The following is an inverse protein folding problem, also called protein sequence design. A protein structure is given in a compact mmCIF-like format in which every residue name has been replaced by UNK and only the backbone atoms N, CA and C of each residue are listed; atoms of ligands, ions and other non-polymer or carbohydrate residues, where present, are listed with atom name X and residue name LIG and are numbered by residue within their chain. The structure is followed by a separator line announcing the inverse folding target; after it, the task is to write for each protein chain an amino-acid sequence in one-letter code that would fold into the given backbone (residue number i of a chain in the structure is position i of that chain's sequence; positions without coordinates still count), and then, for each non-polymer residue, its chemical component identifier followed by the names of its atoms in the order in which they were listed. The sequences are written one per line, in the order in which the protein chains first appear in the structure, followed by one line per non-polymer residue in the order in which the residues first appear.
data_IF_278672826920
#
_entry.id   IF_278672826920
#
_cell.length_a   1.000
_cell.length_b   1.000
_cell.length_c   1.000
_cell.angle_alpha   90.00
_cell.angle_beta   90.00
_cell.angle_gamma   90.00
#
_symmetry.space_group_name_H-M   'P 1'
#
loop_
_entity.id
_entity.type
_entity.pdbx_description
1 polymer ?
#
# COMPACT_ATOMS: atom_id res chain seq x y z
N UNK A 1 -18.09 63.82 0.25
CA UNK A 1 -18.88 62.59 0.30
C UNK A 1 -17.65 61.53 0.85
N UNK A 2 -18.77 61.69 2.34
CA UNK A 2 -17.99 60.75 3.24
C UNK A 2 -18.08 58.90 3.12
N UNK A 3 -17.83 58.39 2.59
CA UNK A 3 -17.39 56.66 2.08
C UNK A 3 -17.75 56.62 4.06
N UNK A 4 -18.83 56.14 4.48
CA UNK A 4 -19.21 55.26 5.78
C UNK A 4 -18.28 53.71 5.91
N UNK A 5 -17.54 54.52 7.04
CA UNK A 5 -16.10 53.58 7.45
C UNK A 5 -16.82 52.22 8.23
N UNK A 6 -18.31 52.15 8.39
CA UNK A 6 -18.85 50.86 9.23
C UNK A 6 -19.47 50.22 8.51
N UNK A 7 -19.53 50.51 6.88
CA UNK A 7 -20.39 49.85 6.19
C UNK A 7 -19.00 48.99 5.77
N UNK A 8 -17.88 49.22 5.55
CA UNK A 8 -16.75 48.26 4.79
C UNK A 8 -16.42 47.48 6.06
N UNK A 9 -16.33 47.82 6.94
CA UNK A 9 -16.01 46.53 8.01
C UNK A 9 -16.87 45.32 8.68
N UNK A 10 -18.36 45.70 8.12
CA UNK A 10 -19.45 44.45 8.49
C UNK A 10 -19.09 43.79 6.78
N UNK A 11 -18.40 44.61 6.04
CA UNK A 11 -18.10 43.37 4.36
C UNK A 11 -17.30 42.54 4.66
N UNK A 12 -16.56 42.63 5.35
CA UNK A 12 -15.22 42.34 5.36
C UNK A 12 -15.52 40.73 6.69
N UNK A 13 -16.63 41.29 7.56
CA UNK A 13 -16.69 40.19 8.09
C UNK A 13 -17.42 38.91 7.85
N UNK A 14 -17.92 39.22 6.97
CA UNK A 14 -19.20 38.73 5.59
C UNK A 14 -18.31 37.27 5.46
N UNK A 15 -17.01 37.88 5.00
CA UNK A 15 -15.68 37.17 4.03
C UNK A 15 -15.54 36.04 4.90
N UNK A 16 -15.20 36.35 6.35
CA UNK A 16 -14.49 34.96 6.94
C UNK A 16 -15.53 34.18 7.74
N UNK A 17 -16.68 33.94 7.11
CA UNK A 17 -17.55 32.85 7.91
C UNK A 17 -17.35 31.06 7.27
N UNK A 18 -17.08 31.15 6.10
CA UNK A 18 -16.83 30.13 5.59
C UNK A 18 -15.45 29.27 5.13
N UNK A 19 -14.72 29.45 6.44
CA UNK A 19 -13.69 28.56 6.63
C UNK A 19 -14.25 26.89 6.73
N UNK A 20 -14.34 25.73 5.83
CA UNK A 20 -14.87 24.65 6.41
C UNK A 20 -14.14 24.51 7.35
N UNK A 21 -14.55 24.03 8.23
CA UNK A 21 -14.06 23.56 9.98
C UNK A 21 -13.46 21.80 9.15
N UNK A 22 -12.27 21.97 9.48
CA UNK A 22 -11.78 20.50 9.09
C UNK A 22 -11.85 19.56 9.77
N UNK A 23 -12.68 18.90 8.86
CA UNK A 23 -14.02 17.54 9.56
C UNK A 23 -12.84 16.53 9.50
N UNK A 24 -12.82 15.38 10.31
CA UNK A 24 -11.98 14.65 10.60
C UNK A 24 -12.19 13.80 9.35
N UNK A 25 -11.24 13.15 8.49
CA UNK A 25 -11.25 12.62 7.60
C UNK A 25 -11.24 11.46 7.86
N UNK A 26 -11.75 10.20 7.02
CA UNK A 26 -11.19 8.40 7.57
C UNK A 26 -10.63 8.24 6.09
N UNK A 27 -10.72 8.62 4.85
CA UNK A 27 -10.41 8.33 3.70
C UNK A 27 -10.06 9.60 3.19
N UNK A 28 -8.55 9.51 2.54
CA UNK A 28 -8.18 10.34 1.37
C UNK A 28 -9.03 10.83 0.15
N UNK A 29 -9.74 12.45 0.17
CA UNK A 29 -10.33 12.16 -1.16
C UNK A 29 -10.02 12.00 -2.76
N UNK A 30 -10.44 11.46 -3.68
CA UNK A 30 -9.46 11.36 -5.08
C UNK A 30 -8.76 12.94 -5.13
N UNK A 31 -9.38 13.97 -4.88
CA UNK A 31 -8.31 15.04 -5.51
C UNK A 31 -7.01 15.36 -4.71
N UNK A 32 -7.31 14.96 -3.36
CA UNK A 32 -5.93 14.59 -2.15
C UNK A 32 -5.04 13.17 -2.47
N UNK A 33 -5.46 12.09 -3.43
CA UNK A 33 -4.74 11.27 -3.74
C UNK A 33 -3.99 11.85 -5.28
N UNK A 34 -5.03 12.66 -6.13
CA UNK A 34 -4.12 13.05 -7.35
C UNK A 34 -2.72 13.99 -6.99
N UNK A 35 -3.19 14.53 -5.90
CA UNK A 35 -2.23 16.21 -5.22
C UNK A 35 -0.95 14.97 -5.02
N UNK A 36 -0.89 14.10 -4.23
CA UNK A 36 0.54 13.19 -3.48
C UNK A 36 1.02 12.55 -4.71
N UNK A 37 0.07 12.32 -6.07
CA UNK A 37 0.69 10.99 -7.31
C UNK A 37 0.64 11.47 -8.11
N UNK A 38 1.27 12.85 -8.68
CA UNK A 38 1.22 14.13 -9.49
C UNK A 38 1.44 13.32 -11.14
N UNK A 39 2.96 12.80 -10.73
CA UNK A 39 3.62 11.95 -11.94
C UNK A 39 2.80 11.12 -12.51
N UNK A 40 2.03 10.42 -11.86
CA UNK A 40 0.72 9.13 -12.52
C UNK A 40 -0.07 10.07 -13.51
N UNK A 41 0.08 9.77 -14.48
CA UNK A 41 -1.05 10.44 -16.28
C UNK A 41 -1.39 9.13 -16.71
N UNK A 42 -1.96 8.38 -16.03
CA UNK A 42 -2.34 6.71 -16.56
C UNK A 42 -3.92 6.96 -15.94
N UNK A 43 -4.48 5.88 -16.32
CA UNK A 43 -6.05 5.89 -15.81
C UNK A 43 -6.11 5.89 -14.31
N UNK A 44 -6.79 5.85 -13.34
CA UNK A 44 -6.81 5.90 -12.55
C UNK A 44 -8.84 5.27 -11.61
N UNK A 45 -8.70 4.67 -10.35
CA UNK A 45 -9.33 4.35 -9.92
C UNK A 45 -10.92 5.55 -9.69
N UNK A 46 -11.68 4.94 -9.22
CA UNK A 46 -12.89 6.56 -9.02
C UNK A 46 -12.64 6.87 -7.52
N UNK A 47 -11.73 6.56 -7.06
CA UNK A 47 -11.15 6.80 -5.17
C UNK A 47 -9.99 7.78 -5.76
N UNK A 48 -9.29 8.10 -6.39
CA UNK A 48 -8.20 8.71 -7.03
C UNK A 48 -6.90 7.91 -7.04
N UNK A 49 -7.13 6.26 -7.10
CA UNK A 49 -5.70 5.95 -6.84
C UNK A 49 -5.06 5.93 -8.08
N UNK A 50 -3.87 5.68 -8.64
CA UNK A 50 -3.07 5.23 -9.77
C UNK A 50 -3.42 3.67 -10.30
N UNK A 51 -4.12 3.69 -11.34
CA UNK A 51 -3.99 2.38 -11.81
C UNK A 51 -3.21 1.29 -13.03
N UNK A 52 -2.16 0.64 -12.35
CA UNK A 52 -1.25 0.45 -13.05
C UNK A 52 -1.79 -0.80 -13.70
N UNK A 53 -1.76 -1.24 -14.73
CA UNK A 53 -2.77 -2.59 -16.17
C UNK A 53 -2.18 -3.59 -15.52
N UNK A 54 -3.30 -4.52 -15.49
CA UNK A 54 -2.94 -5.73 -14.68
C UNK A 54 -2.40 -6.41 -15.25
N UNK A 55 -1.62 -6.06 -17.12
CA UNK A 55 -0.73 -6.61 -17.96
C UNK A 55 1.06 -6.52 -17.45
N UNK A 56 0.84 -5.06 -17.08
CA UNK A 56 2.02 -4.52 -16.30
C UNK A 56 2.43 -5.49 -14.56
N UNK A 57 1.52 -5.30 -13.88
CA UNK A 57 1.60 -6.37 -12.77
C UNK A 57 1.69 -7.50 -13.68
N UNK A 58 1.23 -8.55 -14.59
CA UNK A 58 1.69 -9.64 -14.72
C UNK A 58 3.53 -9.86 -14.87
N UNK A 59 3.44 -8.72 -16.12
CA UNK A 59 5.31 -8.77 -16.29
C UNK A 59 5.86 -8.31 -14.87
N UNK A 60 5.39 -7.50 -14.31
CA UNK A 60 6.31 -7.01 -12.94
C UNK A 60 6.94 -8.54 -11.86
N UNK A 61 5.45 -9.41 -12.04
CA UNK A 61 5.63 -10.76 -11.19
C UNK A 61 6.94 -11.62 -11.57
N UNK A 62 7.22 -11.70 -13.08
CA UNK A 62 8.30 -12.10 -13.07
C UNK A 62 10.06 -11.53 -12.98
N UNK A 63 9.85 -10.50 -12.61
CA UNK A 63 11.19 -9.65 -11.85
C UNK A 63 11.26 -10.11 -10.50
N UNK A 64 12.88 -9.98 -11.02
CA UNK A 64 13.80 -10.28 -9.15
C UNK A 64 13.02 -9.04 -8.31
N UNK A 65 13.50 -9.25 -7.50
CA UNK A 65 13.56 -8.48 -6.01
C UNK A 65 14.75 -7.45 -6.64
N UNK A 66 15.62 -7.96 -6.59
CA UNK A 66 17.22 -7.53 -6.92
C UNK A 66 17.25 -6.24 -8.18
N UNK A 67 16.77 -6.57 -8.89
CA UNK A 67 16.77 -6.08 -10.49
C UNK A 67 15.55 -4.58 -10.04
N UNK A 68 14.22 -4.87 -10.02
CA UNK A 68 13.42 -3.85 -9.15
C UNK A 68 14.16 -2.95 -8.06
N UNK A 69 15.15 -3.75 -7.02
CA UNK A 69 15.72 -2.52 -6.25
C UNK A 69 16.44 -2.09 -6.41
N UNK A 70 17.65 -2.21 -7.71
CA UNK A 70 18.20 -2.28 -8.31
C UNK A 70 18.42 -0.37 -8.96
N UNK A 71 17.02 -0.89 -9.79
CA UNK A 71 16.82 0.23 -10.80
C UNK A 71 15.81 1.40 -9.88
N UNK A 72 15.12 0.96 -8.64
CA UNK A 72 14.53 2.15 -7.93
C UNK A 72 15.51 3.09 -7.43
N UNK A 73 16.69 2.05 -6.96
CA UNK A 73 17.76 2.80 -5.99
C UNK A 73 18.69 3.52 -7.22
N UNK A 74 18.91 3.51 -8.32
CA UNK A 74 19.64 4.08 -9.36
C UNK A 74 18.70 5.66 -8.91
N UNK A 75 17.19 5.47 -9.15
CA UNK A 75 16.72 6.78 -9.32
C UNK A 75 16.22 7.42 -7.99
N UNK A 76 17.40 6.98 -7.46
CA UNK A 76 16.92 7.68 -6.08
C UNK A 76 16.23 6.81 -5.11
N UNK A 77 15.72 5.86 -5.22
CA UNK A 77 14.25 5.95 -4.17
C UNK A 77 15.10 4.60 -3.60
N UNK A 78 15.65 4.91 -2.49
CA UNK A 78 16.56 4.00 -1.45
C UNK A 78 15.85 3.20 -0.60
N UNK A 79 14.72 3.16 -0.28
CA UNK A 79 13.95 2.95 1.01
C UNK A 79 12.88 2.33 0.36
N UNK A 80 12.47 1.43 -0.40
CA UNK A 80 11.64 0.94 -1.17
C UNK A 80 11.02 -0.59 -1.05
N UNK A 81 12.62 -1.34 -0.17
CA UNK A 81 12.02 -2.55 0.12
C UNK A 81 12.29 -3.38 1.90
N UNK A 82 11.27 -4.12 1.87
CA UNK A 82 11.54 -4.59 3.41
C UNK A 82 11.14 -5.77 3.20
N UNK A 83 12.19 -6.44 4.41
CA UNK A 83 12.23 -7.64 4.87
C UNK A 83 11.86 -8.51 6.01
N UNK A 84 11.97 -9.13 6.22
CA UNK A 84 11.74 -10.05 7.74
C UNK A 84 9.89 -10.47 7.70
N UNK A 85 9.37 -10.90 6.67
CA UNK A 85 8.20 -11.30 6.67
C UNK A 85 8.07 -12.65 7.21
N UNK A 86 7.06 -13.12 8.17
CA UNK A 86 6.29 -14.06 7.99
C UNK A 86 5.08 -14.48 6.60
N UNK A 87 5.52 -15.14 6.11
CA UNK A 87 4.97 -15.90 5.40
C UNK A 87 3.77 -16.81 5.10
N UNK A 88 2.55 -16.24 4.37
CA UNK A 88 1.77 -17.51 4.55
C UNK A 88 1.88 -18.54 3.22
N UNK A 89 1.93 -18.52 2.26
CA UNK A 89 2.73 -19.33 1.29
C UNK A 89 4.12 -18.64 0.56
N UNK A 90 4.59 -19.40 0.84
CA UNK A 90 5.84 -18.54 0.92
C UNK A 90 6.79 -18.74 -1.04
N UNK A 91 6.05 -19.68 -1.73
CA UNK A 91 6.47 -20.13 -3.16
C UNK A 91 5.66 -18.82 -4.03
N UNK A 92 4.48 -18.52 -3.02
CA UNK A 92 3.31 -17.92 -4.23
C UNK A 92 4.41 -16.79 -4.37
N UNK A 93 4.07 -15.51 -5.45
CA UNK A 93 4.23 -14.48 -5.70
C UNK A 93 3.30 -13.57 -5.78
N UNK A 94 3.12 -12.56 -5.18
CA UNK A 94 2.13 -11.41 -5.09
C UNK A 94 2.26 -10.18 -5.84
N UNK A 95 1.49 -9.81 -6.93
CA UNK A 95 1.31 -8.46 -7.12
C UNK A 95 0.62 -7.85 -7.12
N UNK A 96 0.15 -6.59 -7.37
CA UNK A 96 -0.77 -5.82 -6.94
C UNK A 96 -0.85 -4.39 -6.74
N UNK A 97 -1.83 -3.88 -6.79
CA UNK A 97 -1.92 -2.09 -6.06
C UNK A 97 -2.19 -2.21 -4.85
N UNK A 98 -1.40 -0.88 -4.27
CA UNK A 98 -1.68 -0.57 -2.73
C UNK A 98 -2.88 0.18 -2.64
N UNK A 99 -3.82 -1.03 -1.74
CA UNK A 99 -4.87 -0.21 -0.78
C UNK A 99 -4.17 0.37 0.55
N UNK A 100 -4.06 1.68 0.68
CA UNK A 100 -2.99 2.35 1.99
C UNK A 100 -4.23 2.21 3.41
N UNK A 101 -3.76 1.36 4.45
CA UNK A 101 -4.58 1.76 5.49
C UNK A 101 -2.85 1.99 6.88
N UNK A 102 -3.30 3.30 7.29
CA UNK A 102 -2.60 3.22 8.75
C UNK A 102 -3.24 3.34 10.14
N UNK A 103 -2.60 2.65 10.83
CA UNK A 103 -2.79 2.35 12.44
C UNK A 103 -2.62 2.89 13.45
N UNK A 104 -2.55 3.21 14.30
CA UNK A 104 -1.84 3.67 15.17
C UNK A 104 -2.10 3.07 16.82
N UNK A 105 -1.32 3.41 18.03
CA UNK A 105 -1.75 2.87 19.53
C UNK A 105 -3.15 3.47 19.24
N UNK A 106 -4.21 2.85 20.23
CA UNK A 106 -5.35 3.67 20.65
C UNK A 106 -5.43 4.49 21.71
N UNK A 107 -5.86 6.17 20.77
CA UNK A 107 -6.76 7.00 21.52
C UNK A 107 -7.78 6.85 21.37
N UNK A 108 -8.63 6.78 22.17
CA UNK A 108 -10.06 6.61 22.73
C UNK A 108 -11.02 8.38 22.35
N UNK A 109 -10.75 8.93 22.37
CA UNK A 109 -10.87 10.52 22.09
C UNK A 109 -10.88 10.17 20.48
N UNK A 110 -10.21 10.22 19.81
CA UNK A 110 -9.56 9.74 18.13
C UNK A 110 -10.90 9.29 17.68
N UNK A 111 -9.99 8.11 18.48
CA UNK A 111 -10.94 6.66 18.15
C UNK A 111 -12.29 6.26 17.74
N UNK A 112 -12.96 7.46 19.09
CA UNK A 112 -14.39 8.06 18.86
C UNK A 112 -14.98 8.78 18.01
N UNK A 113 -14.06 9.25 16.97
CA UNK A 113 -14.59 10.82 16.55
C UNK A 113 -14.17 10.11 15.00
N UNK A 114 -13.23 9.30 14.91
CA UNK A 114 -13.08 8.66 13.54
C UNK A 114 -14.39 7.29 13.31
N UNK A 115 -14.61 6.84 14.19
CA UNK A 115 -15.73 5.36 14.53
C UNK A 115 -16.97 6.19 13.93
N UNK A 116 -17.42 8.06 14.86
CA UNK A 116 -18.44 8.40 14.34
C UNK A 116 -18.33 8.67 12.89
N UNK A 117 -17.55 9.26 12.82
CA UNK A 117 -17.02 9.52 11.06
C UNK A 117 -17.42 8.80 10.39
N UNK A 118 -16.97 7.62 10.49
CA UNK A 118 -17.22 6.51 9.94
C UNK A 118 -18.99 5.91 9.40
N UNK A 119 -19.56 5.99 10.69
CA UNK A 119 -20.93 5.82 10.29
C UNK A 119 -21.88 6.57 10.23
N UNK A 120 -21.32 8.11 9.95
CA UNK A 120 -21.83 9.24 9.33
C UNK A 120 -21.99 9.13 7.38
N UNK A 121 -20.72 8.31 7.53
CA UNK A 121 -20.23 7.79 5.78
C UNK A 121 -20.65 7.03 5.56
N UNK A 122 -21.87 6.37 6.51
CA UNK A 122 -22.79 5.01 6.44
C UNK A 122 -21.56 3.58 6.21
N UNK A 123 -20.44 3.47 6.99
CA UNK A 123 -19.91 2.68 7.08
C UNK A 123 -20.15 1.34 8.33
N UNK A 124 -19.95 0.33 7.47
CA UNK A 124 -20.40 -0.90 9.04
C UNK A 124 -19.39 -1.71 9.70
N UNK A 125 -19.78 -2.09 10.71
CA UNK A 125 -18.81 -3.05 11.33
C UNK A 125 -17.50 -2.02 11.87
N UNK A 126 -16.61 -3.40 12.43
CA UNK A 126 -14.81 -2.67 13.09
C UNK A 126 -14.14 -1.59 12.08
N UNK A 127 -13.30 -1.16 12.65
CA UNK A 127 -12.72 -0.04 11.12
C UNK A 127 -12.14 -0.52 10.54
N UNK A 128 -11.67 -2.21 11.00
CA UNK A 128 -10.64 -2.88 10.28
C UNK A 128 -11.28 -3.58 8.92
N UNK A 129 -12.46 -3.72 9.00
CA UNK A 129 -13.01 -3.95 8.00
C UNK A 129 -13.64 -3.35 6.70
N UNK A 130 -13.57 -2.11 6.88
CA UNK A 130 -14.16 -0.82 5.67
C UNK A 130 -13.00 -0.59 4.78
N UNK A 131 -11.58 -0.44 5.18
CA UNK A 131 -11.19 -0.53 3.76
C UNK A 131 -10.78 -2.12 3.20
N UNK A 132 -11.50 -3.35 3.33
CA UNK A 132 -12.00 -4.22 2.44
C UNK A 132 -13.06 -4.27 1.57
N UNK A 133 -14.14 -3.43 2.11
CA UNK A 133 -15.16 -3.05 1.17
C UNK A 133 -14.91 -1.65 0.01
N UNK A 134 -13.77 -1.07 -0.07
CA UNK A 134 -13.08 -0.66 -0.90
C UNK A 134 -12.09 -1.32 -1.95
N UNK A 135 -11.75 -2.39 -1.70
CA UNK A 135 -10.76 -3.22 -2.34
C UNK A 135 -11.21 -3.36 -3.88
N UNK A 136 -10.52 -3.21 -4.59
CA UNK A 136 -10.76 -3.99 -6.56
C UNK A 136 -9.97 -5.13 -6.76
N UNK A 137 -10.42 -5.73 -7.77
CA UNK A 137 -9.84 -6.60 -8.34
C UNK A 137 -7.78 -6.43 -8.42
N UNK A 138 -7.36 -6.61 -7.74
CA UNK A 138 -5.87 -6.45 -8.22
C UNK A 138 -5.28 -5.72 -6.88
N UNK A 139 -6.24 -5.03 -6.04
CA UNK A 139 -5.58 -4.26 -5.06
C UNK A 139 -4.93 -5.73 -4.11
N UNK A 140 -3.77 -5.13 -3.45
CA UNK A 140 -3.56 -5.78 -2.52
C UNK A 140 -3.51 -4.56 -0.76
N UNK A 141 -4.09 -4.79 -0.12
CA UNK A 141 -4.37 -4.48 1.32
C UNK A 141 -3.30 -4.29 2.20
N UNK A 142 -2.36 -2.78 1.90
CA UNK A 142 -1.01 -2.75 3.20
C UNK A 142 -1.30 -1.88 4.01
N UNK A 143 -1.20 -2.32 5.25
CA UNK A 143 -1.89 -1.69 6.12
C UNK A 143 -0.07 -1.16 7.08
N UNK A 144 0.17 -0.23 7.69
CA UNK A 144 0.83 -0.03 9.02
C UNK A 144 0.19 0.09 10.15
N UNK A 145 0.37 -1.04 10.77
CA UNK A 145 -0.14 -1.63 12.25
C UNK A 145 1.55 -1.47 13.25
N UNK A 146 2.19 -0.60 13.05
CA UNK A 146 3.19 0.18 13.67
C UNK A 146 4.11 -1.60 14.19
N UNK A 147 3.93 -2.34 13.95
CA UNK A 147 4.41 -3.53 13.85
C UNK A 147 3.95 -4.31 15.51
N UNK A 148 2.65 -3.74 15.65
CA UNK A 148 1.77 -4.50 16.92
C UNK A 148 1.81 -6.48 16.55
N UNK A 149 1.49 -6.92 17.51
CA UNK A 149 1.36 -8.64 17.52
C UNK A 149 0.05 -8.24 18.36
N UNK A 150 1.00 -8.38 20.01
CA UNK A 150 -0.49 -8.81 20.84
C UNK A 150 -1.72 -8.16 20.78
N UNK A 151 -2.67 -8.38 20.83
CA UNK A 151 -4.07 -7.25 20.95
C UNK A 151 -3.85 -6.09 19.82
N UNK A 152 -3.05 -6.78 18.65
CA UNK A 152 -3.24 -6.05 17.18
C UNK A 152 -3.39 -6.98 15.65
N UNK A 153 -4.27 -7.75 16.20
CA UNK A 153 -4.41 -8.78 14.91
C UNK A 153 -5.40 -8.13 14.55
N UNK A 154 -4.92 -7.74 12.81
CA UNK A 154 -5.70 -6.75 12.02
C UNK A 154 -7.31 -7.88 11.22
N UNK A 155 -6.36 -8.95 11.34
CA UNK A 155 -7.95 -9.62 10.07
C UNK A 155 -7.78 -11.38 11.03
N UNK A 156 -8.63 -11.67 10.97
CA UNK A 156 -8.58 -13.21 10.76
C UNK A 156 -9.29 -14.02 9.66
N UNK A 157 -9.62 -15.23 9.11
CA UNK A 157 -9.93 -16.45 7.64
C UNK A 157 -11.00 -15.30 7.99
N UNK A 158 -11.76 -15.05 8.41
CA UNK A 158 -13.20 -14.39 8.00
C UNK A 158 -13.02 -13.18 7.11
N UNK A 159 -12.01 -12.43 7.78
CA UNK A 159 -11.80 -11.08 6.83
C UNK A 159 -10.93 -10.87 5.88
N UNK A 160 -9.64 -12.68 5.98
CA UNK A 160 -9.37 -12.76 4.58
C UNK A 160 -10.05 -13.48 3.26
N UNK A 161 -11.02 -13.93 3.68
CA UNK A 161 -11.86 -14.47 2.87
C UNK A 161 -12.58 -13.19 1.98
N UNK A 162 -13.07 -12.08 2.73
CA UNK A 162 -13.49 -11.14 2.33
C UNK A 162 -12.57 -9.98 1.52
N UNK A 163 -11.15 -10.32 1.88
CA UNK A 163 -10.18 -9.56 0.95
C UNK A 163 -9.99 -10.33 -0.43
N UNK A 164 -9.98 -11.72 -0.26
CA UNK A 164 -10.11 -12.47 -1.44
C UNK A 164 -11.00 -12.23 -2.30
N UNK A 165 -12.34 -12.39 -1.60
CA UNK A 165 -12.90 -12.47 -2.52
C UNK A 165 -13.15 -11.13 -3.46
N UNK A 166 -12.91 -9.78 -2.96
CA UNK A 166 -13.17 -8.23 -3.60
C UNK A 166 -11.86 -8.19 -4.11
N UNK A 167 -10.78 -8.47 -3.51
CA UNK A 167 -9.13 -8.05 -4.29
C UNK A 167 -8.84 -9.09 -5.27
N UNK A 168 -8.86 -10.43 -5.22
CA UNK A 168 -8.42 -11.82 -5.62
C UNK A 168 -7.25 -12.11 -5.40
N UNK A 169 -6.45 -11.14 -4.15
CA UNK A 169 -5.20 -11.18 -4.11
C UNK A 169 -4.95 -10.79 -2.66
N UNK A 170 -3.93 -10.52 -1.66
CA UNK A 170 -3.69 -11.11 -0.14
C UNK A 170 -3.30 -9.76 1.05
N UNK A 171 -2.71 -9.73 1.52
CA UNK A 171 -2.09 -8.59 1.99
C UNK A 171 -0.75 -8.33 2.24
N UNK A 172 -0.52 -7.12 2.69
CA UNK A 172 1.13 -6.68 3.34
C UNK A 172 0.67 -6.03 4.29
N UNK A 173 1.28 -6.31 5.82
CA UNK A 173 0.91 -5.93 7.10
C UNK A 173 2.16 -5.75 7.99
N UNK A 174 2.67 -4.48 8.34
CA UNK A 174 3.19 -4.06 8.50
C UNK A 174 2.84 -4.20 10.86
N UNK A 175 2.32 -5.69 10.81
CA UNK A 175 1.20 -6.05 11.87
C UNK A 175 1.21 -7.59 12.51
N UNK A 176 -0.19 -8.24 12.78
CA UNK A 176 -0.48 -9.53 12.83
C UNK A 176 -1.67 -9.99 12.26
N UNK A 177 -1.82 -11.10 11.97
CA UNK A 177 -3.04 -11.52 12.21
C UNK A 177 -3.67 -12.88 13.26
N UNK A 178 -4.48 -13.17 13.10
CA UNK A 178 -5.04 -14.59 13.68
C UNK A 178 -5.62 -15.75 12.48
N UNK A 179 -5.63 -16.51 13.57
CA UNK A 179 -6.41 -17.66 12.44
C UNK A 179 -5.61 -17.93 11.03
N UNK A 180 -4.50 -18.00 11.22
CA UNK A 180 -3.66 -18.74 10.55
C UNK A 180 -3.93 -19.60 9.70
N UNK A 181 -4.29 -20.95 10.35
CA UNK A 181 -4.69 -22.04 9.39
C UNK A 181 -5.94 -22.23 8.45
N UNK A 182 -6.67 -21.29 8.92
CA UNK A 182 -7.74 -20.97 7.95
C UNK A 182 -7.45 -19.71 6.98
N UNK A 183 -6.60 -18.75 7.43
CA UNK A 183 -5.84 -17.60 6.12
C UNK A 183 -5.54 -19.03 4.92
N UNK A 184 -4.60 -19.83 5.80
CA UNK A 184 -3.85 -20.76 4.55
C UNK A 184 -4.89 -21.75 4.06
N UNK A 185 -5.85 -22.44 4.42
CA UNK A 185 -7.00 -22.48 3.35
C UNK A 185 -7.75 -21.64 2.16
N UNK A 186 -7.50 -20.41 2.45
CA UNK A 186 -7.92 -19.35 1.23
C UNK A 186 -7.20 -19.80 0.05
N UNK A 187 -7.60 -20.55 -1.28
CA UNK A 187 -7.13 -20.66 -2.42
C UNK A 187 -6.64 -19.21 -2.84
N UNK A 188 -5.28 -18.76 -2.97
CA UNK A 188 -5.15 -18.33 -4.37
C UNK A 188 -4.59 -16.82 -2.93
N UNK A 189 -5.17 -16.47 -1.44
CA UNK A 189 -4.74 -15.58 -0.93
C UNK A 189 -3.31 -15.98 -0.37
N UNK A 190 -2.50 -14.65 -0.39
CA UNK A 190 -1.23 -14.98 0.33
C UNK A 190 -1.38 -13.78 1.76
N UNK A 191 -0.22 -13.69 1.99
CA UNK A 191 -0.01 -12.76 3.37
C UNK A 191 1.76 -12.30 3.68
N UNK A 192 2.34 -11.25 3.49
CA UNK A 192 3.26 -11.28 4.15
C UNK A 192 2.70 -10.50 5.75
N UNK A 193 3.39 -10.75 6.56
CA UNK A 193 3.08 -10.20 8.06
C UNK A 193 3.81 -10.28 8.79
N UNK A 194 3.94 -9.49 10.08
CA UNK A 194 5.11 -9.63 10.99
C UNK A 194 4.90 -10.60 11.98
N UNK A 195 3.30 -11.24 12.41
CA UNK A 195 3.93 -12.19 13.24
C UNK A 195 1.89 -12.62 13.17
N UNK A 196 1.70 -13.61 14.48
CA UNK A 196 0.68 -13.98 14.40
C UNK A 196 0.09 -14.07 16.00
N UNK A 197 -0.95 -13.62 16.21
CA UNK A 197 -1.50 -13.98 17.56
C UNK A 197 -3.23 -14.10 17.72
N UNK A 198 -3.02 -15.33 19.25
CA UNK A 198 -5.19 -15.59 18.79
C UNK A 198 -5.46 -14.18 19.40
N UNK A 199 -5.16 -12.98 19.68
CA UNK A 199 -5.75 -12.03 20.31
C UNK A 199 -7.04 -11.09 19.08
N UNK A 200 -7.33 -9.88 19.12
CA UNK A 200 -8.53 -9.19 18.18
C UNK A 200 -7.97 -7.92 18.43
N UNK A 201 -8.16 -7.08 17.09
CA UNK A 201 -8.03 -5.48 17.67
C UNK A 201 -8.53 -4.91 18.80
N UNK A 202 -8.06 -4.33 19.82
CA UNK A 202 -7.98 -3.97 20.97
C UNK A 202 -7.35 -2.59 21.47
N UNK A 203 -5.82 -2.59 20.95
CA UNK A 203 -4.97 -1.94 21.31
C UNK A 203 -4.56 -0.77 20.40
N UNK A 204 -5.01 -0.85 19.14
CA UNK A 204 -5.09 -0.05 17.90
C UNK A 204 -6.19 0.77 17.73
N UNK A 205 -6.02 1.55 17.16
CA UNK A 205 -7.38 2.76 16.10
C UNK A 205 -6.56 2.62 15.11
N UNK A 206 -7.72 2.75 13.69
CA UNK A 206 -7.32 3.12 12.22
C UNK A 206 -7.42 4.63 12.43
N UNK A 207 -6.35 5.47 11.80
CA UNK A 207 -6.49 6.78 11.06
C UNK A 207 -6.41 7.15 10.54
N UNK A 208 -6.60 6.77 9.20
CA UNK A 208 -7.42 6.71 7.79
C UNK A 208 -6.89 5.38 6.50
N UNK A 209 -7.59 6.30 5.72
CA UNK A 209 -7.18 4.67 4.80
C UNK A 209 -7.18 5.84 3.18
N UNK A 210 -5.92 5.06 2.73
CA UNK A 210 -5.64 5.40 0.92
C UNK A 210 -4.71 6.89 1.55
N UNK A 211 -3.83 6.71 2.52
CA UNK A 211 -3.26 7.84 3.13
C UNK A 211 -1.35 7.37 2.89
N UNK A 212 -0.39 8.39 2.52
CA UNK A 212 0.85 7.89 2.94
C UNK A 212 1.80 7.30 4.08
N UNK A 213 1.53 5.96 4.05
CA UNK A 213 2.25 4.89 5.08
C UNK A 213 3.51 4.73 4.97
N UNK A 214 3.97 4.22 6.40
CA UNK A 214 5.56 3.43 6.44
C UNK A 214 5.20 2.03 6.55
N UNK A 215 5.63 1.44 6.13
CA UNK A 215 5.82 -0.22 6.22
C UNK A 215 7.25 -0.47 6.22
N UNK A 216 7.58 -1.25 7.29
CA UNK A 216 9.36 -1.06 7.72
C UNK A 216 10.34 0.67 7.51
N UNK A 217 11.02 0.44 6.62
CA UNK A 217 11.56 1.62 6.08
C UNK A 217 10.75 2.20 4.59
N UNK A 218 9.84 1.12 4.17
CA UNK A 218 9.09 1.97 3.04
C UNK A 218 8.48 2.86 3.01
N UNK A 219 8.09 4.12 2.30
CA UNK A 219 7.09 4.81 2.51
C UNK A 219 6.41 4.30 1.21
N UNK A 220 5.02 3.82 1.55
CA UNK A 220 4.09 3.76 0.18
C UNK A 220 3.07 4.72 0.34
N UNK A 221 3.01 5.23 -1.01
CA UNK A 221 1.57 5.63 -1.54
C UNK A 221 0.42 4.84 -2.02
N UNK A 222 -0.52 5.39 -1.83
CA UNK A 222 -1.94 4.78 -1.94
C UNK A 222 -1.49 4.56 -3.65
N UNK A 223 -2.03 3.23 -4.10
CA UNK A 223 -1.83 2.83 -5.65
C UNK A 223 -0.49 2.60 -6.04
N UNK A 224 0.39 2.74 -5.37
CA UNK A 224 2.04 1.92 -5.66
C UNK A 224 1.97 0.61 -6.04
N UNK A 225 2.43 0.08 -6.93
CA UNK A 225 3.13 -1.08 -6.86
C UNK A 225 2.95 -2.14 -5.95
N UNK A 226 2.95 -2.92 -5.85
CA UNK A 226 3.40 -4.05 -5.24
C UNK A 226 3.99 -5.20 -5.75
N UNK A 227 5.39 -5.61 -5.18
CA UNK A 227 5.85 -7.06 -5.68
C UNK A 227 6.25 -7.17 -4.16
N UNK A 228 5.82 -9.00 -3.89
CA UNK A 228 6.25 -8.98 -2.56
C UNK A 228 6.42 -10.73 -3.35
N UNK A 229 7.72 -11.48 -2.87
CA UNK A 229 8.24 -12.72 -3.32
C UNK A 229 8.87 -13.14 -1.47
N UNK A 230 8.91 -14.64 -1.48
CA UNK A 230 10.14 -14.91 -0.69
C UNK A 230 10.90 -13.97 0.44
N UNK A 231 11.61 -13.58 -0.48
CA UNK A 231 12.64 -12.25 -0.43
C UNK A 231 12.27 -11.21 0.60
N UNK A 232 10.68 -10.82 0.60
CA UNK A 232 10.52 -9.69 0.54
C UNK A 232 9.44 -9.20 -0.26
N UNK A 233 9.19 -7.84 0.69
CA UNK A 233 8.08 -6.56 -0.49
C UNK A 233 8.85 -5.65 -0.94
N UNK A 234 8.26 -5.24 -2.31
CA UNK A 234 9.09 -3.64 -2.79
C UNK A 234 7.90 -2.94 -3.50
N UNK A 235 8.01 -1.75 -2.89
CA UNK A 235 6.91 -0.92 -3.09
C UNK A 235 7.14 0.03 -4.61
N UNK A 236 6.44 0.12 -5.54
CA UNK A 236 6.89 0.72 -6.81
C UNK A 236 6.26 1.89 -7.00
N UNK A 237 6.72 2.85 -6.97
CA UNK A 237 5.82 4.32 -7.70
C UNK A 237 4.78 4.11 -9.02
N UNK A 238 3.44 4.24 -9.04
CA UNK A 238 2.89 3.88 -9.70
C UNK A 238 3.56 4.13 -11.39
N UNK A 239 3.94 5.26 -11.15
CA UNK A 239 4.39 5.86 -12.53
C UNK A 239 6.41 5.40 -12.99
N UNK A 240 6.92 4.84 -12.12
CA UNK A 240 7.91 4.07 -12.32
C UNK A 240 7.48 2.51 -12.77
N UNK A 241 6.45 2.00 -12.78
CA UNK A 241 6.45 0.71 -12.54
C UNK A 241 6.63 0.27 -14.00
N UNK A 242 6.56 0.93 -15.26
CA UNK A 242 6.90 0.38 -16.66
C UNK A 242 8.16 0.68 -16.86
N UNK A 243 9.02 1.53 -16.54
CA UNK A 243 10.48 1.33 -16.74
C UNK A 243 11.10 0.81 -15.32
N UNK A 244 10.63 0.27 -14.01
CA UNK A 244 11.17 -1.12 -13.65
C UNK A 244 10.77 -2.04 -14.10
N UNK A 245 9.81 -2.53 -14.83
CA UNK A 245 9.81 -4.22 -15.79
C UNK A 245 10.48 -3.54 -16.78
N UNK A 246 10.31 -3.15 -17.75
CA UNK A 246 11.17 -3.14 -18.59
C UNK A 246 12.67 -2.88 -18.43
N UNK A 247 12.99 -2.34 -17.95
CA UNK A 247 14.86 -2.26 -17.73
C UNK A 247 15.05 -3.32 -16.65
N UNK A 248 14.73 -4.06 -15.88
CA UNK A 248 14.62 -5.04 -15.49
C UNK A 248 14.83 -6.65 -16.49
N UNK A 249 13.81 -6.54 -17.07
CA UNK A 249 13.96 -7.30 -18.45
C UNK A 249 15.21 -7.67 -18.94
N UNK A 250 15.97 -6.39 -19.55
CA UNK A 250 16.91 -5.83 -20.21
C UNK A 250 17.92 -6.69 -19.64
N UNK A 251 17.95 -5.88 -18.36
CA UNK A 251 18.87 -6.85 -17.12
C UNK A 251 19.22 -8.41 -17.64
N UNK A 252 17.76 -9.07 -16.81
CA UNK A 252 17.99 -10.15 -17.15
C UNK A 252 18.25 -11.37 -18.14
N UNK A 253 18.19 -10.47 -19.35
CA UNK A 253 18.47 -11.13 -20.69
C UNK A 253 19.95 -11.10 -20.78
N UNK A 254 20.68 -9.55 -20.63
CA UNK A 254 21.72 -9.64 -20.56
C UNK A 254 22.50 -10.47 -19.62
N UNK A 255 21.95 -10.82 -18.48
CA UNK A 255 22.67 -11.75 -17.13
C UNK A 255 22.47 -13.02 -17.63
N UNK A 256 21.32 -13.54 -18.08
CA UNK A 256 21.11 -15.23 -19.02
C UNK A 256 22.66 -15.43 -19.61
N UNK A 257 23.06 -13.99 -20.83
CA UNK A 257 23.60 -14.24 -21.39
C UNK A 257 24.94 -14.63 -20.81
N UNK A 258 25.61 -13.66 -20.11
CA UNK A 258 26.51 -13.27 -18.92
C UNK A 258 26.98 -14.77 -18.59
N UNK A 259 25.75 -15.39 -17.36
CA UNK A 259 25.76 -16.55 -17.27
C UNK A 259 25.83 -18.54 -18.25
N UNK A 260 25.18 -17.82 -19.32
CA UNK A 260 25.72 -18.32 -20.36
C UNK A 260 27.50 -19.00 -20.56
N UNK A 261 27.93 -17.91 -20.66
CA UNK A 261 29.25 -17.72 -21.26
C UNK A 261 30.14 -18.26 -19.95
N UNK A 262 29.99 -17.83 -18.79
CA UNK A 262 30.64 -18.38 -17.68
C UNK A 262 30.33 -19.82 -17.90
N UNK A 263 29.53 -20.25 -17.70
CA UNK A 263 29.56 -21.62 -17.73
C UNK A 263 29.96 -22.81 -18.59
N UNK A 264 30.56 -21.77 -19.65
CA UNK A 264 31.45 -22.76 -20.66
C UNK A 264 32.69 -22.55 -20.28
N UNK A 265 32.92 -21.65 -19.01
CA UNK A 265 34.38 -21.50 -18.76
C UNK A 265 35.38 -20.70 -19.27
N UNK A 266 35.10 -20.01 -20.42
CA UNK A 266 35.67 -19.69 -21.90
C UNK A 266 36.04 -18.32 -21.42
N UNK A 267 35.33 -17.87 -20.51
CA UNK A 267 35.49 -15.92 -19.57
C UNK A 267 35.54 -15.74 -18.39
N UNK A 268 36.50 -15.22 -18.45
CA UNK A 268 36.02 -14.47 -16.50
C UNK A 268 35.06 -13.38 -16.09
N UNK A 269 34.66 -13.37 -14.61
CA UNK A 269 33.61 -12.63 -14.57
C UNK A 269 34.14 -11.07 -14.98
N UNK A 270 34.85 -10.87 -15.20
CA UNK A 270 35.31 -9.46 -15.15
C UNK A 270 35.38 -9.36 -16.87
N UNK A 271 35.96 -10.39 -17.34
CA UNK A 271 35.17 -10.51 -19.01
C UNK A 271 34.17 -10.17 -19.53
N UNK A 272 33.14 -10.26 -18.64
CA UNK A 272 31.77 -10.54 -19.13
C UNK A 272 30.81 -9.06 -18.08
N UNK A 273 31.86 -8.45 -17.30
CA UNK A 273 31.34 -7.18 -16.65
C UNK A 273 31.66 -6.18 -17.17
N UNK A 274 32.82 -6.32 -18.08
CA UNK A 274 32.81 -5.26 -19.02
C UNK A 274 32.22 -4.84 -20.36
#
# INVERSE_FOLDING_TARGET
MYINRSLLLILTLFLLSDLPAQSVQVTMTPDQIKAITPEWTGERFDDGRPKVSDRLLERLANISMEEAWGTLRNLGFHNQYEGDWLIIHEENVMVGRALTVQYMPLRPDWNDLIKKKGEEEGRIGGTNSWPIDMLAPGDVYVADGYGKIVDGTLIGDNLGNSIYAHSKNGVVFNGSVRDLAGLEEIEGFNGWIKGQDPSYIQQMMMSGINQPIRVGRATVLPGDAVLAKKTGVIFIPAYLVEQVVIRSEFIALRDQFGHQRLREGKYTPGEIDR
#
